data_IF_667621468883
#
_entry.id   IF_667621468883
#
_cell.length_a   1.000
_cell.length_b   1.000
_cell.length_c   1.000
_cell.angle_alpha   90.00
_cell.angle_beta   90.00
_cell.angle_gamma   90.00
#
_symmetry.space_group_name_H-M   'P 1'
#
loop_
_entity.id
_entity.type
_entity.pdbx_description
1 polymer ?
#
# COMPACT_ATOMS: atom_id res chain seq x y z
N UNK A 1 -18.46 31.55 5.14
CA UNK A 1 -17.87 32.87 5.11
C UNK A 1 -16.91 33.13 5.46
N UNK A 2 -15.98 33.78 4.07
CA UNK A 2 -14.68 34.96 3.72
C UNK A 2 -14.28 34.86 5.13
N UNK A 3 -13.33 34.38 6.30
CA UNK A 3 -13.11 35.11 6.93
C UNK A 3 -12.11 36.11 6.79
N UNK A 4 -12.13 37.09 7.23
CA UNK A 4 -11.58 38.61 7.65
C UNK A 4 -10.18 38.33 7.71
N UNK A 5 -9.20 39.02 6.81
CA UNK A 5 -7.97 38.36 7.25
C UNK A 5 -7.27 39.65 8.00
N UNK A 6 -6.90 39.77 9.14
CA UNK A 6 -6.60 40.62 10.30
C UNK A 6 -4.84 40.79 10.01
N UNK A 7 -4.59 41.85 9.99
CA UNK A 7 -3.14 42.40 9.81
C UNK A 7 -2.25 41.99 11.13
N UNK A 8 -1.38 41.78 10.79
CA UNK A 8 -0.68 42.07 12.45
C UNK A 8 -0.11 42.66 13.15
N UNK A 9 0.08 43.97 12.38
CA UNK A 9 -0.19 45.03 12.98
C UNK A 9 -0.30 46.47 11.75
N UNK A 10 -1.67 47.44 11.58
CA UNK A 10 -1.68 48.03 11.09
C UNK A 10 -0.57 48.83 10.17
N UNK A 11 0.48 49.08 11.22
CA UNK A 11 1.82 49.95 10.09
C UNK A 11 2.56 49.07 9.40
N UNK A 12 2.24 47.45 9.36
CA UNK A 12 2.91 46.43 8.96
C UNK A 12 1.90 45.93 7.10
N UNK A 13 1.09 46.74 7.46
CA UNK A 13 0.15 45.99 6.69
C UNK A 13 0.18 45.58 5.39
N UNK A 14 0.43 47.11 4.86
CA UNK A 14 0.90 46.84 3.43
C UNK A 14 2.13 46.51 2.68
N UNK A 15 3.32 47.11 3.83
CA UNK A 15 4.97 46.38 3.75
C UNK A 15 4.47 45.11 3.16
N UNK A 16 3.65 44.38 4.15
CA UNK A 16 4.04 42.65 4.19
C UNK A 16 2.99 42.43 3.11
N UNK A 17 2.04 42.94 2.68
CA UNK A 17 1.12 42.54 1.42
C UNK A 17 1.61 41.42 0.91
N UNK A 18 2.40 41.94 0.16
CA UNK A 18 3.27 40.74 -1.03
C UNK A 18 3.86 39.99 -0.32
N UNK A 19 4.17 40.00 0.63
CA UNK A 19 4.43 38.78 1.27
C UNK A 19 3.55 37.73 1.75
N UNK A 20 2.45 38.34 2.76
CA UNK A 20 2.03 37.40 3.00
C UNK A 20 0.51 37.56 2.43
N UNK A 21 -0.06 37.63 1.33
CA UNK A 21 -0.87 37.62 0.76
C UNK A 21 -1.11 35.89 0.31
N UNK A 22 -0.33 35.45 -0.38
CA UNK A 22 -0.08 33.77 -0.65
C UNK A 22 -0.54 33.01 0.40
N UNK A 23 -0.28 33.20 2.01
CA UNK A 23 -0.52 32.72 2.83
C UNK A 23 -1.94 33.51 3.68
N UNK A 24 -2.40 34.14 3.09
CA UNK A 24 -3.80 34.96 3.83
C UNK A 24 -3.25 35.78 5.06
N UNK A 25 -2.19 36.70 5.04
CA UNK A 25 -1.90 37.15 5.93
C UNK A 25 -1.00 36.86 7.35
N UNK A 26 -0.70 35.22 7.31
CA UNK A 26 -0.17 34.32 7.99
C UNK A 26 1.35 33.98 7.74
N UNK A 27 2.50 34.32 8.63
CA UNK A 27 3.57 33.42 8.46
C UNK A 27 4.06 32.24 8.56
N UNK A 28 4.06 31.54 7.22
CA UNK A 28 4.15 30.01 7.33
C UNK A 28 5.58 29.45 7.15
N UNK A 29 6.24 30.33 6.12
CA UNK A 29 7.59 29.87 5.57
C UNK A 29 8.84 30.70 6.33
N UNK A 30 9.95 29.79 5.95
CA UNK A 30 11.21 30.56 6.74
C UNK A 30 11.45 31.65 5.64
N UNK A 31 11.24 31.86 4.73
CA UNK A 31 11.60 33.14 2.95
C UNK A 31 10.67 33.94 3.79
N UNK A 32 9.47 33.82 4.44
CA UNK A 32 8.58 35.30 4.74
C UNK A 32 9.23 35.97 6.01
N UNK A 33 9.83 35.22 6.91
CA UNK A 33 10.16 35.46 7.78
C UNK A 33 12.00 36.64 7.57
N UNK A 34 12.78 36.15 6.66
CA UNK A 34 13.91 36.86 6.00
C UNK A 34 13.24 37.96 5.36
N UNK A 35 12.07 37.47 4.49
CA UNK A 35 11.69 38.88 3.07
C UNK A 35 10.67 39.64 4.42
N UNK A 36 10.08 39.22 5.62
CA UNK A 36 9.46 40.40 6.88
C UNK A 36 11.18 41.29 7.40
N UNK A 37 12.15 40.62 7.73
CA UNK A 37 12.86 41.52 8.56
C UNK A 37 13.91 42.27 7.07
N UNK A 38 13.66 41.08 6.05
CA UNK A 38 14.38 42.62 5.28
C UNK A 38 13.63 44.24 4.94
N UNK A 39 12.33 43.86 4.84
CA UNK A 39 11.31 44.67 4.92
C UNK A 39 11.17 45.80 5.67
N UNK A 40 11.37 45.36 6.46
CA UNK A 40 10.47 45.83 7.91
C UNK A 40 11.73 46.87 8.55
N UNK A 41 13.12 45.78 8.87
CA UNK A 41 14.16 46.09 9.85
C UNK A 41 15.26 46.71 8.60
N UNK A 42 15.32 46.68 7.21
CA UNK A 42 16.56 46.87 5.94
C UNK A 42 17.26 45.72 6.69
N UNK A 43 17.22 44.67 7.20
CA UNK A 43 18.08 43.67 6.74
C UNK A 43 18.74 43.19 5.62
N UNK A 44 19.90 42.84 5.59
CA UNK A 44 20.74 41.95 4.25
C UNK A 44 19.83 40.69 3.93
N UNK A 45 20.40 40.43 2.84
CA UNK A 45 20.26 38.91 2.82
C UNK A 45 20.94 37.61 3.93
N UNK A 46 21.97 38.09 4.04
CA UNK A 46 23.05 37.09 5.22
C UNK A 46 22.33 37.38 6.49
N UNK A 47 22.40 38.72 7.22
CA UNK A 47 21.58 39.20 8.48
C UNK A 47 20.22 38.19 8.51
N UNK A 48 19.71 38.15 7.56
CA UNK A 48 17.97 37.79 7.41
C UNK A 48 18.24 36.53 7.71
N UNK A 49 19.17 35.39 7.07
CA UNK A 49 19.55 34.20 7.14
C UNK A 49 20.21 33.77 8.40
N UNK A 50 20.85 34.89 8.99
CA UNK A 50 21.14 34.66 10.63
C UNK A 50 20.40 34.61 11.30
N UNK A 51 18.86 35.24 11.14
CA UNK A 51 18.21 35.50 12.07
C UNK A 51 17.27 34.26 12.23
N UNK A 52 17.31 34.28 10.78
CA UNK A 52 16.23 32.41 10.68
C UNK A 52 17.25 31.26 11.13
N UNK A 53 18.01 31.12 11.13
CA UNK A 53 19.02 30.20 11.66
C UNK A 53 18.92 30.27 12.89
N UNK A 54 19.31 31.16 13.87
CA UNK A 54 19.36 31.75 15.33
C UNK A 54 17.89 31.73 15.72
N UNK A 55 16.81 31.81 15.02
CA UNK A 55 14.92 31.26 14.89
C UNK A 55 15.01 29.62 15.17
N UNK A 56 15.59 28.55 14.48
CA UNK A 56 15.88 27.57 13.97
C UNK A 56 16.28 26.57 15.11
N UNK A 57 17.26 26.88 15.89
CA UNK A 57 18.25 26.73 17.22
C UNK A 57 17.58 26.94 18.44
N UNK A 58 16.20 27.45 18.68
CA UNK A 58 15.46 27.34 20.01
C UNK A 58 16.31 27.70 20.80
N UNK A 59 17.10 29.07 20.80
CA UNK A 59 17.90 28.89 21.31
C UNK A 59 17.91 30.42 22.39
N UNK A 60 16.71 30.82 23.33
CA UNK A 60 16.79 31.77 23.98
C UNK A 60 17.50 33.44 23.85
N UNK A 61 18.87 32.75 24.51
CA UNK A 61 19.95 33.41 24.42
C UNK A 61 20.57 33.99 23.19
N UNK A 62 20.02 33.35 21.98
CA UNK A 62 20.34 33.63 20.54
C UNK A 62 19.66 34.84 19.79
N UNK A 63 18.18 34.30 20.00
CA UNK A 63 16.89 35.40 20.46
C UNK A 63 17.02 36.65 20.63
N UNK A 64 17.22 36.92 21.64
CA UNK A 64 17.37 37.85 22.46
C UNK A 64 18.48 38.56 22.30
N UNK A 65 19.51 38.19 21.42
CA UNK A 65 20.82 38.85 20.92
C UNK A 65 20.43 40.01 19.46
N UNK A 66 19.24 39.02 18.85
CA UNK A 66 18.76 39.30 17.55
C UNK A 66 17.74 40.07 17.91
N UNK A 67 16.89 40.17 18.79
CA UNK A 67 15.64 41.65 19.03
C UNK A 67 16.33 42.85 18.93
N UNK A 68 17.43 43.38 19.34
CA UNK A 68 17.93 44.56 19.88
C UNK A 68 18.58 44.82 18.23
N UNK A 69 19.17 44.26 17.46
CA UNK A 69 18.80 45.06 16.32
C UNK A 69 18.21 45.21 14.75
N UNK A 70 16.85 44.07 15.73
CA UNK A 70 15.72 44.10 14.81
C UNK A 70 14.75 45.42 14.82
N UNK A 71 14.98 45.99 16.18
CA UNK A 71 13.71 46.42 17.16
C UNK A 71 14.46 48.04 16.33
N UNK A 72 15.69 47.95 16.43
CA UNK A 72 16.75 49.54 15.80
C UNK A 72 16.30 49.83 14.21
N UNK A 73 16.44 48.33 13.78
CA UNK A 73 16.56 48.37 11.90
C UNK A 73 14.85 48.87 11.83
N UNK A 74 13.30 48.26 12.93
CA UNK A 74 12.67 48.71 12.36
C UNK A 74 11.58 50.10 12.89
N UNK A 75 12.58 50.56 13.67
CA UNK A 75 12.71 52.17 14.50
C UNK A 75 13.34 52.88 13.01
N UNK A 76 14.44 52.77 12.26
CA UNK A 76 15.36 53.24 11.45
C UNK A 76 14.35 53.65 10.38
N UNK A 77 13.42 52.86 10.48
CA UNK A 77 12.65 52.37 8.66
C UNK A 77 10.79 53.22 8.91
N UNK A 78 10.70 53.92 10.41
CA UNK A 78 9.89 54.38 10.64
C UNK A 78 8.12 54.28 11.27
N UNK A 79 9.02 52.66 12.24
CA UNK A 79 7.50 51.93 12.53
C UNK A 79 8.01 52.33 13.85
N UNK A 80 6.43 52.03 14.85
CA UNK A 80 6.59 52.28 16.16
C UNK A 80 6.99 50.86 16.95
N UNK A 81 7.50 51.27 18.23
CA UNK A 81 7.84 49.95 18.78
C UNK A 81 6.79 49.06 19.52
N UNK A 82 5.83 49.38 18.77
CA UNK A 82 4.15 48.67 19.46
C UNK A 82 4.16 47.61 18.43
N UNK A 83 4.67 48.05 16.96
CA UNK A 83 4.35 47.00 15.97
C UNK A 83 5.73 46.57 15.75
N UNK A 84 6.85 46.94 15.97
CA UNK A 84 8.19 46.28 16.65
C UNK A 84 8.03 44.95 16.93
N UNK A 85 7.02 45.09 18.36
CA UNK A 85 6.94 44.00 19.48
C UNK A 85 5.82 43.12 18.50
N UNK A 86 4.62 43.59 18.22
CA UNK A 86 3.25 42.77 17.58
C UNK A 86 4.26 41.82 16.10
N UNK A 87 4.83 42.21 15.54
CA UNK A 87 5.88 41.42 14.87
C UNK A 87 6.78 40.53 15.38
N UNK A 88 7.64 40.84 16.57
CA UNK A 88 8.17 40.05 17.06
C UNK A 88 7.82 39.06 17.67
N UNK A 89 6.64 38.83 18.52
CA UNK A 89 5.76 38.16 19.19
C UNK A 89 5.32 37.28 18.39
N UNK A 90 4.82 36.86 16.99
CA UNK A 90 4.92 36.38 15.85
C UNK A 90 6.17 35.44 15.47
N UNK A 91 7.26 36.31 15.05
CA UNK A 91 8.53 35.57 14.87
C UNK A 91 8.81 34.95 15.28
N UNK A 92 8.95 34.52 17.36
CA UNK A 92 9.46 34.08 18.15
C UNK A 92 9.20 32.63 18.33
N UNK A 93 7.44 32.09 18.71
CA UNK A 93 7.28 31.23 18.66
C UNK A 93 6.93 30.52 17.61
N UNK A 94 6.98 31.22 16.08
CA UNK A 94 7.12 30.99 14.57
C UNK A 94 8.34 30.38 14.36
N UNK A 95 9.66 30.32 15.09
CA UNK A 95 10.86 29.71 14.92
C UNK A 95 10.90 28.62 15.23
N UNK A 96 10.17 27.69 15.46
CA UNK A 96 9.88 26.36 15.82
C UNK A 96 9.43 25.54 15.11
N UNK A 97 8.72 26.39 14.04
CA UNK A 97 7.64 25.30 13.29
C UNK A 97 8.19 26.21 12.01
N UNK A 98 8.79 27.13 11.41
CA UNK A 98 8.57 27.94 9.90
C UNK A 98 9.14 26.68 8.95
N UNK A 99 8.15 26.61 7.87
CA UNK A 99 8.48 25.48 7.09
C UNK A 99 9.66 26.15 5.79
N UNK A 100 10.41 25.45 5.46
CA UNK A 100 10.81 25.68 3.86
C UNK A 100 10.32 25.80 2.43
N UNK A 101 9.85 26.69 2.19
CA UNK A 101 8.84 27.20 0.86
C UNK A 101 9.20 25.96 -0.29
N UNK A 102 10.78 26.16 -0.63
CA UNK A 102 10.99 25.15 -1.56
C UNK A 102 10.70 24.02 -1.36
N UNK A 103 10.95 23.27 -0.20
CA UNK A 103 10.49 22.19 0.24
C UNK A 103 9.01 21.58 0.30
N UNK A 104 7.91 22.61 0.41
CA UNK A 104 6.72 22.43 0.64
C UNK A 104 6.17 22.56 -0.87
N UNK A 105 6.57 23.50 -1.62
CA UNK A 105 6.66 23.64 -3.22
C UNK A 105 6.61 22.27 -4.25
N UNK A 106 8.39 21.33 -3.75
CA UNK A 106 8.37 20.16 -4.06
C UNK A 106 7.42 19.46 -4.18
N UNK A 107 7.06 19.32 -3.10
CA UNK A 107 6.19 18.55 -2.05
C UNK A 107 4.83 18.62 -2.82
N UNK A 108 4.55 19.80 -2.99
CA UNK A 108 2.62 20.47 -3.89
C UNK A 108 2.59 19.89 -5.03
N UNK A 109 4.12 19.64 -5.84
CA UNK A 109 3.64 19.22 -6.91
C UNK A 109 4.11 17.93 -6.80
N UNK A 110 4.87 17.08 -6.58
CA UNK A 110 4.26 15.27 -6.37
C UNK A 110 2.81 15.27 -5.79
N UNK A 111 2.21 15.82 -4.78
CA UNK A 111 1.02 15.88 -4.98
C UNK A 111 -0.27 16.06 -5.73
N UNK A 112 0.22 17.09 -6.91
CA UNK A 112 -0.82 17.38 -7.66
C UNK A 112 -0.19 16.48 -9.19
N UNK A 113 0.54 16.02 -8.87
CA UNK A 113 1.11 14.62 -9.82
C UNK A 113 0.31 13.28 -9.17
N UNK A 114 0.40 12.70 -8.03
CA UNK A 114 -0.62 11.94 -7.98
C UNK A 114 -1.79 12.08 -8.08
N UNK A 115 -2.28 13.42 -7.65
CA UNK A 115 -3.77 13.29 -8.08
C UNK A 115 -4.26 13.36 -9.51
N UNK A 116 -3.06 13.80 -10.15
CA UNK A 116 -3.21 13.59 -11.84
C UNK A 116 -3.07 12.01 -12.17
N UNK A 117 -2.22 11.87 -11.53
CA UNK A 117 -1.94 10.30 -12.12
C UNK A 117 -3.58 8.97 -11.66
N UNK A 118 -3.93 9.58 -10.26
CA UNK A 118 -4.89 8.70 -9.99
C UNK A 118 -6.39 9.13 -10.86
N UNK A 119 -6.48 10.10 -11.49
CA UNK A 119 -7.21 10.78 -11.76
C UNK A 119 -7.66 10.21 -13.44
N UNK A 120 -6.11 10.18 -13.80
CA UNK A 120 -6.15 10.17 -15.62
C UNK A 120 -6.15 8.89 -15.95
N UNK A 121 -4.86 7.88 -15.05
CA UNK A 121 -4.71 6.94 -14.95
C UNK A 121 -5.09 5.72 -13.74
N UNK A 122 -6.00 5.84 -13.48
CA UNK A 122 -6.94 5.21 -12.41
C UNK A 122 -5.86 3.80 -12.33
N UNK A 123 -6.14 2.31 -12.75
CA UNK A 123 -5.75 1.30 -12.92
C UNK A 123 -4.15 1.47 -12.13
N UNK A 124 -3.29 2.19 -13.56
CA UNK A 124 -1.88 2.13 -13.59
C UNK A 124 -1.26 2.63 -12.24
N UNK A 125 -2.13 3.63 -11.24
CA UNK A 125 -1.86 4.32 -10.18
C UNK A 125 -2.36 3.17 -9.28
N UNK A 126 -3.33 2.56 -8.94
CA UNK A 126 -3.83 1.54 -8.43
C UNK A 126 -2.38 -0.05 -8.24
N UNK A 127 -2.42 -0.24 -9.22
CA UNK A 127 -0.99 -1.06 -9.65
C UNK A 127 0.24 -0.81 -8.67
N UNK A 128 0.48 0.63 -9.02
CA UNK A 128 1.86 1.37 -8.51
C UNK A 128 1.25 1.55 -7.11
N UNK A 129 0.19 1.64 -6.38
CA UNK A 129 0.33 1.85 -5.27
C UNK A 129 0.12 0.80 -4.39
N UNK A 130 -0.44 -0.48 -5.00
CA UNK A 130 -0.50 -1.96 -4.08
C UNK A 130 1.17 -2.52 -4.42
N UNK A 131 1.59 -2.20 -5.40
CA UNK A 131 3.15 -2.73 -5.21
C UNK A 131 4.02 -1.97 -4.05
N UNK A 132 4.14 -1.31 -4.22
CA UNK A 132 4.40 -0.25 -3.33
C UNK A 132 4.07 -0.46 -1.71
N UNK A 133 3.14 -1.17 -1.83
CA UNK A 133 2.03 -1.36 -0.17
C UNK A 133 2.60 -2.90 -0.28
N UNK A 134 3.19 -3.88 -1.26
CA UNK A 134 3.16 -5.08 -1.20
C UNK A 134 3.59 -5.97 0.29
N UNK A 135 4.58 -5.43 0.95
CA UNK A 135 4.72 -6.06 2.32
C UNK A 135 4.26 -5.23 3.56
N UNK A 136 3.17 -4.52 3.58
CA UNK A 136 2.26 -4.26 3.94
C UNK A 136 0.83 -4.68 4.41
N UNK A 137 0.45 -5.78 5.14
CA UNK A 137 -0.67 -6.03 4.90
C UNK A 137 -2.39 -5.11 5.29
N UNK A 138 -1.85 -4.41 5.75
CA UNK A 138 -2.94 -3.68 6.76
C UNK A 138 -2.89 -2.32 5.09
N UNK A 139 -2.21 -1.74 4.36
CA UNK A 139 -1.90 -0.48 3.96
C UNK A 139 -2.23 -2.02 2.30
N UNK A 140 -2.26 -2.39 2.07
CA UNK A 140 -2.49 -3.51 1.04
C UNK A 140 -4.00 -3.91 1.28
N UNK A 141 -4.92 -3.83 2.34
CA UNK A 141 -6.08 -3.99 2.09
C UNK A 141 -6.82 -2.60 2.26
N UNK A 142 -6.04 -1.72 2.72
CA UNK A 142 -6.78 -0.32 2.18
C UNK A 142 -7.34 0.03 1.15
N UNK A 143 -5.81 -0.33 0.43
CA UNK A 143 -5.62 0.00 -1.22
C UNK A 143 -6.38 -0.65 -1.73
N UNK A 144 -6.57 -2.05 -1.65
CA UNK A 144 -7.98 -2.73 -2.45
C UNK A 144 -8.97 -2.33 -2.09
N UNK A 145 -9.39 -1.98 -0.81
CA UNK A 145 -10.84 -1.11 -0.57
C UNK A 145 -11.32 -0.08 -1.58
N UNK A 146 -9.88 0.82 -1.46
CA UNK A 146 -9.79 2.20 -2.66
C UNK A 146 -10.07 1.66 -4.15
N UNK A 147 -9.09 0.67 -4.36
CA UNK A 147 -9.87 -0.13 -6.06
C UNK A 147 -11.03 -0.10 -6.55
N UNK A 148 -11.52 -1.33 -5.43
CA UNK A 148 -13.15 -1.63 -5.35
C UNK A 148 -14.07 -0.13 -5.16
N UNK A 149 -14.10 1.45 -4.54
CA UNK A 149 -14.69 1.81 -4.42
C UNK A 149 -14.35 2.66 -5.75
N UNK A 150 -13.31 2.60 -6.43
CA UNK A 150 -12.94 3.05 -7.73
C UNK A 150 -13.77 2.93 -8.91
N UNK A 151 -14.27 1.44 -8.55
CA UNK A 151 -14.50 0.53 -9.63
C UNK A 151 -13.68 -0.51 -10.34
N UNK A 152 -12.57 -0.76 -10.31
CA UNK A 152 -11.22 -0.91 -10.77
C UNK A 152 -11.24 -2.95 -9.80
N UNK A 153 -11.39 -3.25 -10.58
CA UNK A 153 -11.20 -5.25 -10.53
C UNK A 153 -9.91 -5.21 -10.35
N UNK A 154 -9.23 -6.18 -9.07
CA UNK A 154 -8.27 -6.70 -9.38
C UNK A 154 -8.42 -8.42 -9.09
N UNK A 155 -7.71 -8.71 -9.95
CA UNK A 155 -7.67 -10.15 -10.68
C UNK A 155 -6.70 -11.06 -9.92
N UNK A 156 -6.98 -12.23 -9.36
CA UNK A 156 -6.03 -13.37 -8.68
C UNK A 156 -4.89 -13.05 -9.57
N UNK A 157 -3.85 -13.85 -9.02
CA UNK A 157 -2.58 -14.08 -9.76
C UNK A 157 -3.18 -15.16 -11.07
N UNK A 158 -2.14 -15.34 -12.55
CA UNK A 158 -2.34 -16.29 -13.15
C UNK A 158 -1.18 -16.36 -13.60
N UNK A 159 -0.43 -17.68 -13.70
CA UNK A 159 1.02 -18.08 -14.74
C UNK A 159 1.16 -17.55 -15.84
N UNK A 160 -0.39 -17.41 -16.49
CA UNK A 160 -0.04 -16.75 -18.09
C UNK A 160 -0.29 -15.47 -18.18
N UNK A 161 -0.90 -14.82 -17.28
CA UNK A 161 -1.08 -13.23 -17.34
C UNK A 161 -0.08 -12.13 -16.49
N UNK A 162 0.19 -13.18 -15.03
CA UNK A 162 0.29 -12.02 -14.45
C UNK A 162 2.30 -11.67 -14.50
N UNK A 163 2.83 -10.70 -14.22
CA UNK A 163 3.90 -10.31 -13.85
C UNK A 163 4.27 -10.80 -12.61
N UNK A 164 5.95 -10.49 -12.39
CA UNK A 164 6.65 -10.24 -10.90
C UNK A 164 5.71 -9.51 -9.92
N UNK A 165 5.23 -8.23 -10.80
CA UNK A 165 4.84 -6.77 -9.97
C UNK A 165 3.29 -7.10 -10.06
N UNK A 166 2.47 -5.94 -9.33
CA UNK A 166 1.17 -5.60 -9.95
C UNK A 166 1.09 -5.05 -11.27
N UNK A 167 0.11 -5.54 -12.26
CA UNK A 167 0.06 -4.64 -13.33
C UNK A 167 -1.31 -4.45 -14.08
N UNK A 168 -1.29 -3.02 -14.90
CA UNK A 168 -2.63 -2.80 -14.79
C UNK A 168 -2.57 -3.55 -16.23
N UNK A 169 -3.48 -3.94 -16.30
CA UNK A 169 -4.13 -5.14 -17.49
C UNK A 169 -5.53 -4.14 -18.31
N UNK A 170 -5.79 -3.49 -19.00
CA UNK A 170 -6.70 -2.80 -19.69
C UNK A 170 -7.59 -2.15 -18.47
N UNK A 171 -8.85 -2.49 -18.02
CA UNK A 171 -9.41 -1.63 -16.89
C UNK A 171 -9.71 -2.53 -15.69
N UNK A 172 -7.92 -3.19 -15.54
CA UNK A 172 -8.38 -4.17 -14.48
C UNK A 172 -6.41 -4.12 -13.68
N UNK A 173 -6.33 -4.35 -12.43
CA UNK A 173 -5.24 -4.76 -11.79
C UNK A 173 -5.16 -6.21 -11.53
N UNK A 174 -4.08 -6.94 -12.12
CA UNK A 174 -3.57 -8.12 -12.35
C UNK A 174 -2.47 -7.95 -11.00
N UNK A 175 -2.58 -9.07 -9.73
CA UNK A 175 -1.91 -9.43 -9.03
C UNK A 175 -0.41 -10.06 -9.91
N UNK A 176 0.24 -9.43 -9.04
CA UNK A 176 1.89 -9.77 -9.31
C UNK A 176 2.46 -11.26 -8.62
N UNK A 177 2.53 -12.52 -9.30
CA UNK A 177 3.38 -13.77 -8.75
C UNK A 177 4.28 -13.20 -7.56
N UNK A 178 5.03 -12.75 -7.39
CA UNK A 178 5.70 -11.82 -6.34
C UNK A 178 5.20 -11.80 -5.50
N UNK A 179 4.20 -11.53 -5.47
CA UNK A 179 3.50 -10.92 -4.18
C UNK A 179 2.89 -12.33 -3.58
N UNK A 180 2.80 -13.56 -3.82
CA UNK A 180 2.26 -14.64 -3.32
C UNK A 180 3.48 -15.25 -2.76
N UNK A 181 3.49 -15.76 -1.32
CA UNK A 181 4.18 -15.69 -0.14
C UNK A 181 4.90 -17.12 -0.86
N UNK A 182 5.97 -17.08 -0.74
CA UNK A 182 7.33 -17.95 -0.85
C UNK A 182 7.68 -18.43 -2.36
N UNK A 183 7.44 -17.19 -3.26
CA UNK A 183 7.28 -16.92 -5.16
C UNK A 183 8.23 -15.96 -4.80
N UNK A 184 9.77 -16.17 -5.46
CA UNK A 184 10.32 -16.19 -5.32
C UNK A 184 10.98 -14.94 -6.91
N UNK A 185 11.93 -14.14 -6.63
CA UNK A 185 11.98 -13.21 -8.37
C UNK A 185 12.38 -14.64 -9.29
N UNK A 186 13.41 -14.75 -9.05
CA UNK A 186 14.22 -15.94 -10.14
C UNK A 186 13.37 -17.11 -10.71
N UNK A 187 12.41 -17.41 -9.58
CA UNK A 187 11.45 -18.39 -10.09
C UNK A 187 10.63 -17.72 -10.91
N UNK A 188 10.14 -16.13 -10.50
CA UNK A 188 9.05 -15.99 -11.25
C UNK A 188 9.07 -15.70 -12.98
N UNK A 189 10.74 -14.99 -12.46
CA UNK A 189 11.84 -14.74 -14.06
C UNK A 189 11.74 -15.78 -15.15
N UNK A 190 11.95 -17.15 -14.42
CA UNK A 190 11.91 -18.28 -15.33
C UNK A 190 10.65 -18.51 -15.89
N UNK A 191 9.63 -18.58 -15.01
CA UNK A 191 8.28 -18.82 -15.60
C UNK A 191 7.73 -17.93 -16.72
N UNK A 192 7.72 -16.65 -16.56
CA UNK A 192 7.75 -15.34 -18.05
C UNK A 192 8.38 -15.92 -19.01
N UNK A 193 10.15 -16.28 -18.69
CA UNK A 193 10.53 -16.56 -20.06
C UNK A 193 10.50 -17.56 -20.53
N UNK A 194 10.08 -18.57 -19.91
CA UNK A 194 9.59 -19.97 -20.54
C UNK A 194 8.40 -19.83 -21.65
N UNK A 195 7.48 -18.83 -20.82
CA UNK A 195 5.77 -18.69 -21.49
C UNK A 195 6.02 -17.57 -22.56
N UNK A 196 7.07 -16.61 -22.57
CA UNK A 196 7.59 -15.80 -23.95
C UNK A 196 8.40 -16.17 -24.32
N UNK A 197 9.29 -16.67 -24.30
CA UNK A 197 10.64 -17.02 -25.27
C UNK A 197 11.13 -18.21 -25.97
N UNK A 198 9.66 -19.24 -25.44
CA UNK A 198 9.46 -20.80 -25.44
C UNK A 198 8.20 -21.28 -26.24
N UNK A 199 7.29 -21.98 -25.75
CA UNK A 199 6.03 -22.32 -26.43
C UNK A 199 5.11 -21.45 -25.86
N UNK A 200 5.03 -20.45 -25.44
CA UNK A 200 4.22 -19.78 -25.57
C UNK A 200 2.86 -19.95 -24.39
N UNK A 201 1.87 -20.05 -23.79
CA UNK A 201 1.12 -19.56 -22.59
C UNK A 201 0.90 -21.16 -22.37
N UNK A 202 1.05 -21.71 -21.32
CA UNK A 202 0.81 -22.93 -20.34
C UNK A 202 -0.82 -23.36 -20.66
N UNK A 203 -1.03 -24.52 -21.47
CA UNK A 203 -1.85 -24.98 -21.60
C UNK A 203 -2.89 -25.33 -20.68
N UNK A 204 -1.88 -26.39 -19.67
CA UNK A 204 -2.84 -27.10 -18.34
C UNK A 204 -1.24 -27.47 -17.41
N UNK A 205 -1.69 -27.34 -16.06
CA UNK A 205 -0.68 -28.00 -15.08
C UNK A 205 0.55 -28.87 -15.09
N UNK A 206 -0.10 -29.91 -16.52
CA UNK A 206 1.31 -30.96 -17.07
C UNK A 206 1.88 -29.97 -17.47
N UNK A 207 1.58 -29.33 -18.56
CA UNK A 207 2.45 -28.68 -19.40
C UNK A 207 3.16 -27.72 -19.11
N UNK A 208 3.12 -26.87 -17.32
CA UNK A 208 3.57 -25.89 -16.67
C UNK A 208 4.76 -26.69 -15.96
N UNK A 209 4.62 -27.88 -15.48
CA UNK A 209 5.80 -28.66 -14.49
C UNK A 209 6.58 -28.93 -15.78
N UNK A 210 6.09 -29.52 -16.91
CA UNK A 210 7.15 -30.15 -17.81
C UNK A 210 8.09 -28.90 -18.43
N UNK A 211 7.57 -27.98 -18.50
CA UNK A 211 8.52 -26.77 -19.50
C UNK A 211 9.10 -26.50 -18.17
N UNK A 212 8.36 -25.76 -17.32
CA UNK A 212 9.41 -24.63 -16.28
C UNK A 212 10.66 -24.97 -16.07
N UNK A 213 11.56 -24.30 -15.86
CA UNK A 213 13.13 -24.72 -15.34
C UNK A 213 13.28 -24.86 -14.11
N UNK A 214 14.30 -26.20 -13.78
CA UNK A 214 13.76 -26.91 -12.48
C UNK A 214 14.23 -25.72 -11.52
N UNK A 215 14.38 -24.64 -11.39
CA UNK A 215 14.75 -23.52 -10.69
C UNK A 215 13.05 -22.62 -10.13
N UNK A 216 12.15 -23.09 -11.02
CA UNK A 216 10.18 -22.98 -10.59
C UNK A 216 10.04 -24.13 -10.23
N UNK A 217 10.66 -25.64 -10.45
CA UNK A 217 10.07 -26.73 -9.86
C UNK A 217 10.29 -26.82 -8.21
N UNK A 218 9.81 -25.95 -6.99
CA UNK A 218 10.01 -26.03 -6.02
C UNK A 218 8.98 -26.56 -5.68
N UNK A 219 8.81 -27.60 -4.67
CA UNK A 219 7.31 -28.01 -4.00
C UNK A 219 6.36 -26.94 -3.57
N UNK A 220 7.13 -25.72 -2.41
CA UNK A 220 6.30 -24.68 -1.84
C UNK A 220 6.37 -23.83 -2.47
N UNK A 221 6.79 -23.62 -3.57
CA UNK A 221 6.65 -22.28 -4.62
C UNK A 221 5.62 -23.04 -5.36
N UNK A 222 5.19 -24.01 -5.94
CA UNK A 222 4.04 -24.72 -6.68
C UNK A 222 3.03 -25.12 -5.78
N UNK A 223 3.22 -25.33 -4.64
CA UNK A 223 2.17 -25.25 -3.05
C UNK A 223 1.33 -24.08 -3.30
N UNK A 224 2.13 -22.86 -3.08
CA UNK A 224 1.94 -21.90 -2.92
C UNK A 224 1.20 -20.97 -4.04
N UNK A 225 1.53 -21.21 -5.42
CA UNK A 225 1.21 -20.77 -6.90
C UNK A 225 -0.65 -21.16 -6.82
N UNK A 226 -1.10 -23.19 -6.48
CA UNK A 226 -2.04 -23.53 -6.67
C UNK A 226 -2.61 -22.95 -5.33
N UNK A 227 -2.55 -23.15 -4.07
CA UNK A 227 -3.24 -22.53 -2.84
C UNK A 227 -3.76 -20.86 -3.41
N UNK A 228 -2.67 -20.02 -3.99
CA UNK A 228 -3.10 -18.34 -4.69
C UNK A 228 -4.51 -18.57 -5.93
N UNK A 229 -4.31 -19.89 -6.10
CA UNK A 229 -5.35 -19.74 -7.75
C UNK A 229 -4.41 -19.78 -8.86
N UNK A 230 -3.13 -19.35 -9.25
CA UNK A 230 -2.61 -19.18 -10.02
C UNK A 230 -2.56 -19.96 -11.18
N UNK A 231 -2.93 -21.04 -11.20
CA UNK A 231 -3.54 -22.17 -11.87
C UNK A 231 -5.13 -22.08 -12.45
N UNK A 232 -5.88 -21.44 -11.86
CA UNK A 232 -7.66 -21.84 -12.11
C UNK A 232 -7.44 -20.96 -13.66
N UNK A 233 -6.88 -20.03 -14.53
CA UNK A 233 -7.26 -20.37 -15.71
C UNK A 233 -7.21 -21.36 -16.56
N UNK A 234 -6.30 -22.48 -16.56
CA UNK A 234 -5.80 -23.94 -16.83
C UNK A 234 -6.41 -24.67 -16.55
N UNK A 235 -6.30 -24.73 -15.08
CA UNK A 235 -6.67 -25.95 -14.30
C UNK A 235 -7.47 -25.50 -13.13
N UNK A 236 -8.86 -24.97 -13.07
CA UNK A 236 -9.79 -24.70 -11.98
C UNK A 236 -9.86 -25.74 -10.85
N UNK A 237 -9.48 -26.93 -10.88
CA UNK A 237 -9.36 -27.61 -9.53
C UNK A 237 -8.30 -27.36 -8.71
N UNK A 238 -8.39 -26.80 -7.91
CA UNK A 238 -6.98 -26.23 -7.21
C UNK A 238 -6.79 -27.81 -5.95
N UNK A 239 -7.88 -28.32 -5.84
CA UNK A 239 -7.86 -30.15 -4.48
C UNK A 239 -6.70 -30.87 -6.08
N UNK A 240 -7.11 -31.02 -6.50
CA UNK A 240 -6.66 -32.18 -7.66
C UNK A 240 -5.36 -31.29 -7.90
N UNK A 241 -4.76 -30.39 -8.78
CA UNK A 241 -3.88 -29.97 -8.55
C UNK A 241 -2.89 -30.13 -6.99
N UNK A 242 -3.38 -29.85 -6.11
CA UNK A 242 -2.55 -29.92 -4.76
C UNK A 242 -2.70 -31.40 -4.50
N UNK A 243 -3.24 -32.18 -4.69
CA UNK A 243 -2.89 -33.56 -4.45
C UNK A 243 -1.69 -34.15 -5.49
N UNK A 244 -1.36 -33.77 -6.35
CA UNK A 244 -0.67 -34.76 -7.15
C UNK A 244 0.56 -33.61 -7.49
N UNK A 245 0.84 -32.40 -7.09
CA UNK A 245 1.73 -31.70 -7.40
C UNK A 245 3.56 -32.45 -6.73
N UNK A 246 3.61 -32.61 -5.84
CA UNK A 246 4.66 -33.27 -5.09
C UNK A 246 5.07 -34.10 -5.63
N UNK A 247 4.09 -35.12 -5.82
CA UNK A 247 4.29 -36.44 -6.74
C UNK A 247 4.92 -36.25 -8.90
N UNK A 248 4.15 -35.02 -9.04
CA UNK A 248 4.44 -34.56 -10.49
C UNK A 248 5.88 -33.70 -10.66
N UNK A 249 6.20 -32.83 -9.54
CA UNK A 249 7.58 -32.38 -9.55
C UNK A 249 8.59 -33.18 -9.39
N UNK A 250 8.15 -34.42 -8.56
CA UNK A 250 9.63 -35.70 -8.41
C UNK A 250 9.65 -36.52 -9.69
N UNK A 251 9.08 -36.63 -10.06
CA UNK A 251 8.77 -37.25 -11.34
C UNK A 251 9.98 -36.35 -12.31
N UNK A 252 8.64 -35.30 -12.82
CA UNK A 252 9.86 -34.09 -13.88
C UNK A 252 11.61 -33.82 -13.52
N UNK A 253 11.53 -33.57 -12.04
CA UNK A 253 12.85 -33.29 -11.89
C UNK A 253 13.87 -34.45 -11.82
N UNK A 254 13.57 -35.69 -11.43
CA UNK A 254 14.37 -37.05 -11.91
C UNK A 254 14.38 -37.26 -13.51
N UNK A 255 13.30 -36.80 -14.30
CA UNK A 255 14.07 -37.07 -16.15
C UNK A 255 14.73 -35.75 -16.29
N UNK A 256 14.57 -34.64 -15.94
CA UNK A 256 15.03 -33.31 -16.01
C UNK A 256 16.62 -33.39 -15.36
N UNK A 257 16.80 -34.24 -14.34
CA UNK A 257 18.21 -34.15 -13.86
C UNK A 257 18.88 -35.30 -14.50
N UNK A 258 18.70 -36.59 -15.38
CA UNK A 258 19.10 -37.59 -16.14
C UNK A 258 19.31 -37.17 -17.17
N UNK A 259 18.34 -36.44 -17.96
CA UNK A 259 18.91 -35.55 -19.56
C UNK A 259 19.85 -34.54 -19.05
N UNK A 260 20.12 -33.94 -18.14
CA UNK A 260 21.40 -32.40 -18.03
C UNK A 260 22.70 -33.62 -17.72
N UNK A 261 22.02 -35.10 -16.95
CA UNK A 261 23.96 -35.47 -16.54
C UNK A 261 24.10 -36.92 -17.88
N UNK A 262 23.43 -36.49 -19.01
CA UNK A 262 24.03 -37.10 -20.61
C UNK A 262 23.67 -38.63 -20.48
N UNK A 263 23.03 -39.22 -19.32
CA UNK A 263 22.32 -40.35 -19.56
C UNK A 263 21.27 -40.45 -20.58
N UNK A 264 21.74 -40.79 -22.16
CA UNK A 264 20.80 -41.19 -22.84
C UNK A 264 20.45 -42.53 -22.27
N UNK A 265 19.66 -43.14 -22.26
CA UNK A 265 19.24 -44.66 -22.62
C UNK A 265 19.41 -44.97 -23.74
N UNK A 266 20.51 -46.21 -23.79
CA UNK A 266 21.45 -46.59 -24.88
C UNK A 266 20.25 -47.25 -25.84
N UNK A 267 18.77 -47.28 -25.35
CA UNK A 267 17.90 -48.43 -25.52
C UNK A 267 16.82 -48.01 -25.85
N UNK A 268 16.54 -46.43 -25.96
CA UNK A 268 15.61 -45.67 -26.24
C UNK A 268 15.73 -45.35 -27.95
N UNK A 269 16.92 -45.35 -28.70
CA UNK A 269 16.78 -45.80 -29.88
C UNK A 269 16.62 -46.79 -30.94
N UNK A 270 16.35 -47.83 -30.16
CA UNK A 270 16.38 -49.36 -30.92
C UNK A 270 14.30 -50.14 -30.28
N UNK A 271 13.70 -48.87 -30.27
CA UNK A 271 12.61 -49.11 -29.86
C UNK A 271 11.55 -47.79 -30.59
N UNK A 272 10.88 -48.33 -31.29
CA UNK A 272 9.47 -46.89 -31.98
C UNK A 272 8.87 -46.44 -31.35
N UNK A 273 8.96 -46.21 -30.17
CA UNK A 273 8.03 -46.16 -29.09
C UNK A 273 8.35 -44.54 -28.40
N UNK A 274 8.45 -43.96 -29.23
CA UNK A 274 8.53 -42.68 -28.92
C UNK A 274 7.11 -42.15 -27.84
N UNK A 275 6.17 -42.79 -27.99
CA UNK A 275 4.91 -42.14 -28.13
C UNK A 275 5.13 -43.08 -26.72
N UNK A 276 6.00 -44.33 -25.93
CA UNK A 276 5.58 -44.71 -24.35
C UNK A 276 6.14 -44.02 -23.67
N UNK A 277 7.45 -43.12 -23.69
CA UNK A 277 8.55 -42.16 -22.46
C UNK A 277 7.26 -40.92 -22.57
N UNK A 278 6.59 -40.62 -23.31
CA UNK A 278 5.46 -39.52 -23.32
C UNK A 278 4.08 -39.70 -22.55
N UNK A 279 3.71 -41.13 -23.12
CA UNK A 279 2.51 -41.75 -22.37
C UNK A 279 2.85 -41.93 -21.16
N UNK A 280 4.05 -42.84 -20.84
CA UNK A 280 4.24 -42.70 -19.09
C UNK A 280 4.69 -41.70 -18.12
N UNK A 281 5.12 -40.53 -18.94
CA UNK A 281 5.34 -39.51 -18.21
C UNK A 281 3.63 -38.58 -18.32
N UNK A 282 3.40 -38.81 -19.33
CA UNK A 282 1.82 -38.56 -19.17
C UNK A 282 1.05 -39.08 -18.01
N UNK A 283 0.90 -40.59 -18.27
CA UNK A 283 0.42 -40.48 -16.98
C UNK A 283 0.97 -40.49 -15.31
N UNK A 284 1.93 -39.98 -15.37
CA UNK A 284 2.68 -40.27 -13.97
C UNK A 284 1.91 -38.31 -13.31
N UNK A 285 2.03 -37.51 -14.54
CA UNK A 285 0.99 -36.18 -13.81
C UNK A 285 -0.44 -36.18 -14.15
N UNK A 286 -1.07 -36.90 -14.20
CA UNK A 286 -2.26 -37.12 -14.96
C UNK A 286 -3.09 -36.59 -13.51
N UNK A 287 -3.38 -35.07 -13.49
CA UNK A 287 -4.69 -34.21 -12.33
C UNK A 287 -5.86 -35.59 -12.56
N UNK A 288 -5.88 -35.75 -10.83
CA UNK A 288 -7.02 -36.82 -10.73
C UNK A 288 -8.28 -35.78 -11.13
N UNK A 289 -9.40 -36.98 -11.04
CA UNK A 289 -10.58 -36.31 -10.81
C UNK A 289 -11.53 -36.54 -9.59
N UNK A 290 -10.71 -35.29 -8.71
CA UNK A 290 -11.71 -35.42 -7.40
C UNK A 290 -12.52 -33.85 -7.09
N UNK A 291 -13.78 -33.60 -6.19
CA UNK A 291 -14.37 -33.01 -5.61
C UNK A 291 -13.09 -31.56 -5.34
N UNK A 292 -13.89 -30.41 -5.75
CA UNK A 292 -12.98 -29.13 -5.84
C UNK A 292 -13.16 -28.70 -3.66
N UNK A 293 -12.12 -27.96 -3.52
CA UNK A 293 -12.26 -27.70 -1.98
C UNK A 293 -13.66 -26.60 -1.89
N UNK A 294 -14.13 -26.96 -1.19
CA UNK A 294 -15.19 -25.77 -0.71
C UNK A 294 -15.01 -24.21 -0.65
N UNK A 295 -15.66 -23.18 -1.08
CA UNK A 295 -15.24 -22.02 -1.06
C UNK A 295 -14.59 -21.32 0.28
N UNK A 296 -14.99 -21.74 1.17
CA UNK A 296 -14.36 -21.62 2.41
C UNK A 296 -13.10 -21.34 2.60
N UNK A 297 -12.58 -22.80 2.43
CA UNK A 297 -11.01 -23.76 2.14
C UNK A 297 -10.28 -22.67 1.08
N UNK A 298 -10.54 -22.66 0.20
CA UNK A 298 -10.05 -22.03 -1.10
C UNK A 298 -9.93 -20.39 -0.85
N UNK A 299 -10.97 -19.64 0.07
CA UNK A 299 -10.87 -18.34 0.31
C UNK A 299 -9.77 -18.25 1.61
N UNK A 300 -9.47 -18.94 2.20
CA UNK A 300 -8.35 -19.47 3.38
C UNK A 300 -6.87 -19.26 2.89
N UNK A 301 -6.86 -20.03 1.81
CA UNK A 301 -5.55 -20.78 1.09
C UNK A 301 -4.87 -19.51 0.55
N UNK A 302 -6.13 -18.59 -0.36
CA UNK A 302 -5.62 -17.30 -0.73
C UNK A 302 -5.51 -16.09 0.13
N UNK A 303 -5.77 -16.50 1.12
CA UNK A 303 -5.70 -15.36 2.11
C UNK A 303 -4.33 -15.52 3.11
N UNK A 304 -3.92 -16.72 2.83
CA UNK A 304 -2.52 -17.10 3.38
C UNK A 304 -1.68 -17.15 2.80
N UNK A 305 -1.56 -16.55 1.74
CA UNK A 305 -0.83 -16.91 0.41
C UNK A 305 -0.98 -15.42 0.15
N UNK A 306 -1.79 -15.05 -0.37
CA UNK A 306 -1.99 -13.35 -0.67
C UNK A 306 -1.85 -12.03 0.61
N UNK A 307 -2.41 -12.71 1.84
CA UNK A 307 -3.03 -11.77 2.90
C UNK A 307 -4.07 -11.31 2.99
N UNK A 308 -4.57 -11.49 1.73
CA UNK A 308 -6.21 -11.06 1.54
C UNK A 308 -7.08 -12.10 1.04
N UNK A 309 -8.47 -11.13 0.80
CA UNK A 309 -9.07 -12.29 -0.10
C UNK A 309 -9.30 -12.00 -1.35
N UNK A 310 -8.98 -12.27 -2.36
CA UNK A 310 -9.24 -11.79 -3.95
C UNK A 310 -10.24 -11.65 -4.71
N UNK A 311 -10.35 -13.47 -4.88
CA UNK A 311 -11.40 -14.61 -6.02
C UNK A 311 -12.44 -13.84 -5.66
N UNK A 312 -13.25 -13.66 -4.28
CA UNK A 312 -14.37 -13.39 -3.70
C UNK A 312 -13.76 -13.33 -2.03
N UNK A 313 -14.96 -12.69 -1.92
CA UNK A 313 -15.01 -12.33 -0.30
C UNK A 313 -16.24 -13.42 0.57
N UNK A 314 -15.58 -13.92 1.88
CA UNK A 314 -16.49 -14.44 2.69
C UNK A 314 -17.70 -14.37 3.06
N UNK A 315 -18.27 -13.32 3.07
CA UNK A 315 -19.65 -12.51 2.99
C UNK A 315 -19.85 -12.30 1.92
N UNK A 316 -19.85 -12.70 0.92
CA UNK A 316 -20.08 -12.35 -0.40
C UNK A 316 -21.38 -13.57 -0.52
N UNK A 317 -22.57 -13.03 -1.00
CA UNK A 317 -23.80 -13.38 -0.77
C UNK A 317 -24.60 -13.56 0.09
N UNK A 318 -24.10 -12.41 1.32
CA UNK A 318 -24.77 -12.37 2.78
C UNK A 318 -24.99 -10.64 2.75
N UNK A 319 -25.23 -10.40 1.57
CA UNK A 319 -25.36 -8.85 1.50
C UNK A 319 -26.65 -8.49 2.70
N UNK A 320 -28.16 -9.07 2.33
CA UNK A 320 -29.37 -8.93 3.15
C UNK A 320 -29.04 -8.82 4.26
N UNK A 321 -28.52 -10.09 4.86
CA UNK A 321 -28.45 -10.12 6.19
C UNK A 321 -27.59 -9.35 6.76
N UNK A 322 -26.56 -8.86 6.25
CA UNK A 322 -25.47 -7.98 6.92
C UNK A 322 -26.28 -6.83 7.15
N UNK A 323 -27.34 -6.26 6.29
CA UNK A 323 -27.98 -4.74 6.28
C UNK A 323 -28.98 -5.14 7.04
N UNK A 324 -29.47 -6.21 7.56
CA UNK A 324 -30.15 -6.37 7.95
C UNK A 324 -29.47 -6.44 10.18
N UNK A 325 -28.33 -6.61 10.03
CA UNK A 325 -27.68 -6.69 11.12
C UNK A 325 -27.33 -5.28 11.51
N UNK A 326 -27.01 -5.00 11.02
CA UNK A 326 -26.43 -3.57 11.04
C UNK A 326 -27.21 -2.15 11.26
N UNK A 327 -26.79 -1.25 11.40
CA UNK A 327 -27.50 0.62 11.10
C UNK A 327 -26.76 1.38 10.16
N UNK A 328 -25.32 0.58 9.76
CA UNK A 328 -24.69 1.39 8.86
C UNK A 328 -23.10 0.36 8.47
N UNK A 329 -22.69 0.59 7.17
CA UNK A 329 -21.72 0.14 6.77
C UNK A 329 -20.39 0.50 7.63
N UNK A 330 -19.31 -0.25 7.69
CA UNK A 330 -18.38 -0.26 8.21
C UNK A 330 -17.47 1.53 7.37
N UNK A 331 -17.49 1.63 6.17
CA UNK A 331 -17.08 2.38 5.60
C UNK A 331 -17.88 3.71 5.52
N UNK A 332 -19.31 3.82 5.98
CA UNK A 332 -19.73 4.75 6.40
C UNK A 332 -19.22 5.05 7.69
N UNK A 333 -19.19 4.61 8.54
CA UNK A 333 -18.98 4.71 10.34
C UNK A 333 -17.31 5.22 10.12
N UNK A 334 -16.39 4.77 9.16
CA UNK A 334 -15.25 5.53 8.89
C UNK A 334 -15.54 6.93 8.76
N UNK A 335 -16.42 7.50 7.58
CA UNK A 335 -16.63 8.74 7.16
C UNK A 335 -16.87 9.75 7.90
N UNK A 336 -18.07 8.92 8.83
CA UNK A 336 -19.08 10.16 9.98
C UNK A 336 -18.26 10.30 11.11
N UNK A 337 -16.61 9.09 11.49
CA UNK A 337 -16.41 9.13 12.90
C UNK A 337 -16.18 10.85 13.26
N UNK A 338 -15.23 11.47 12.16
CA UNK A 338 -15.30 12.86 12.61
C UNK A 338 -16.40 14.23 12.94
N UNK A 339 -17.23 13.88 12.62
CA UNK A 339 -18.78 14.17 13.04
C UNK A 339 -19.74 13.69 13.77
N UNK A 340 -19.97 12.47 14.30
CA UNK A 340 -20.14 12.05 15.83
C UNK A 340 -19.78 11.78 17.12
N UNK A 341 -20.69 11.93 17.53
CA UNK A 341 -20.55 12.64 19.44
C UNK A 341 -19.66 11.76 19.90
N UNK A 342 -18.94 12.15 20.46
CA UNK A 342 -17.89 11.22 21.43
C UNK A 342 -19.29 10.26 22.55
N UNK A 343 -18.63 8.67 22.52
CA UNK A 343 -19.58 7.76 23.36
C UNK A 343 -20.92 7.42 22.71
N UNK A 344 -20.92 8.14 21.34
CA UNK A 344 -21.98 7.52 20.77
C UNK A 344 -22.23 6.01 20.40
N UNK A 345 -23.14 5.07 20.65
CA UNK A 345 -23.49 3.74 20.15
C UNK A 345 -24.00 3.31 18.52
N UNK A 346 -22.99 2.24 17.99
CA UNK A 346 -23.04 2.15 16.86
C UNK A 346 -23.43 0.57 16.73
N UNK A 347 -24.14 -0.30 15.94
CA UNK A 347 -24.07 -0.67 15.35
C UNK A 347 -23.40 -1.89 14.16
N UNK A 348 -22.28 -2.24 14.00
CA UNK A 348 -21.88 -2.67 12.67
C UNK A 348 -21.93 -4.58 12.94
N UNK A 349 -21.98 -5.04 11.53
CA UNK A 349 -21.69 -6.36 11.28
C UNK A 349 -21.07 -6.72 10.03
N UNK A 350 -20.12 -8.27 10.30
CA UNK A 350 -18.82 -8.38 9.82
C UNK A 350 -18.30 -9.36 9.92
N UNK A 351 -17.13 -9.72 9.46
CA UNK A 351 -16.45 -11.04 9.38
C UNK A 351 -15.41 -10.15 10.77
N UNK A 352 -14.83 -11.21 11.80
CA UNK A 352 -13.38 -10.97 12.73
C UNK A 352 -12.34 -11.41 11.50
N UNK A 353 -11.76 -10.75 11.25
CA UNK A 353 -10.32 -10.80 10.20
C UNK A 353 -9.31 -11.19 11.22
N UNK A 354 -9.21 -10.64 12.32
CA UNK A 354 -8.18 -10.73 13.22
C UNK A 354 -8.58 -10.29 14.91
N UNK A 355 -7.86 -11.23 15.56
CA UNK A 355 -7.47 -10.85 17.11
C UNK A 355 -6.21 -11.08 17.67
N UNK A 356 -6.11 -9.44 18.01
CA UNK A 356 -4.57 -9.17 18.59
C UNK A 356 -4.81 -9.37 19.97
N UNK A 357 -4.93 -10.43 20.80
CA UNK A 357 -4.52 -10.60 22.19
C UNK A 357 -3.38 -9.78 23.18
N UNK A 358 -4.25 -9.03 24.44
CA UNK A 358 -3.05 -8.14 24.88
C UNK A 358 -3.66 -7.99 26.30
N UNK A 359 -2.40 -7.86 27.05
CA UNK A 359 -2.36 -7.70 28.77
C UNK A 359 -2.03 -6.32 29.15
N UNK A 360 -2.69 -5.78 30.11
CA UNK A 360 -2.95 -4.28 30.50
C UNK A 360 -1.30 -4.43 31.16
N UNK A 361 -0.86 -2.55 31.56
CA UNK A 361 -0.07 -2.80 32.43
C UNK A 361 -0.17 -3.19 33.88
N UNK A 362 -2.00 -3.51 33.95
CA UNK A 362 -1.86 -3.59 35.28
C UNK A 362 -2.92 -5.45 35.24
N UNK A 363 -2.30 -6.11 34.48
CA UNK A 363 -2.44 -7.16 34.19
C UNK A 363 -3.57 -7.75 33.82
N UNK A 364 -4.59 -7.22 33.39
CA UNK A 364 -5.97 -7.45 32.95
C UNK A 364 -6.13 -7.40 31.40
N UNK A 365 -6.33 -8.63 30.73
CA UNK A 365 -6.70 -8.97 29.58
C UNK A 365 -7.94 -7.92 28.59
N UNK A 366 -7.11 -7.77 27.44
CA UNK A 366 -7.98 -6.90 25.95
C UNK A 366 -7.79 -7.86 25.04
N UNK A 367 -8.48 -7.04 23.86
CA UNK A 367 -8.27 -7.70 22.79
C UNK A 367 -8.56 -6.26 21.76
N UNK A 368 -7.55 -6.58 20.22
CA UNK A 368 -7.93 -5.08 19.19
C UNK A 368 -8.65 -6.52 18.15
N UNK A 369 -9.34 -6.39 17.88
CA UNK A 369 -10.47 -6.95 16.81
C UNK A 369 -10.64 -6.64 15.70
N UNK A 370 -10.08 -6.84 14.57
CA UNK A 370 -10.40 -6.12 13.42
C UNK A 370 -11.44 -6.73 12.93
N UNK A 371 -12.41 -6.02 12.63
CA UNK A 371 -13.67 -6.32 12.45
C UNK A 371 -14.05 -6.17 10.58
N UNK A 372 -14.02 -6.99 9.63
CA UNK A 372 -14.08 -6.51 7.43
C UNK A 372 -15.77 -6.72 7.13
N UNK A 373 -16.38 -5.55 6.58
CA UNK A 373 -17.48 -6.28 5.41
C UNK A 373 -16.99 -5.96 4.67
N UNK A 374 -18.02 -6.02 3.83
CA UNK A 374 -17.53 -5.97 2.39
C UNK A 374 -17.44 -4.43 1.40
N UNK A 375 -17.42 -3.80 2.25
CA UNK A 375 -16.69 -2.19 2.05
C UNK A 375 -15.35 -1.85 2.75
N UNK A 376 -15.06 -2.17 3.76
CA UNK A 376 -14.31 -1.85 4.48
C UNK A 376 -13.53 -2.64 6.29
N UNK A 377 -12.82 -2.00 6.97
CA UNK A 377 -12.40 -3.16 7.55
C UNK A 377 -12.21 -1.66 9.10
N UNK A 378 -12.50 -2.39 10.22
CA UNK A 378 -12.53 -1.04 11.50
C UNK A 378 -11.61 -2.38 12.85
N UNK A 379 -10.89 -1.73 13.32
CA UNK A 379 -10.32 -1.80 14.47
C UNK A 379 -11.22 -1.88 15.91
N UNK A 380 -12.18 -2.95 16.52
CA UNK A 380 -12.95 -2.51 18.19
C UNK A 380 -11.83 -3.08 18.65
N UNK A 381 -11.80 -2.36 20.01
CA UNK A 381 -11.23 -2.44 21.45
C UNK A 381 -11.98 -3.12 21.75
N UNK A 382 -11.73 -3.99 22.89
CA UNK A 382 -12.28 -4.99 23.80
C UNK A 382 -11.77 -5.09 25.26
N UNK A 383 -12.39 -4.32 26.09
CA UNK A 383 -12.03 -4.17 27.56
C UNK A 383 -12.91 -4.68 28.48
N UNK A 384 -12.45 -5.32 29.58
CA UNK A 384 -12.98 -6.41 30.78
C UNK A 384 -13.85 -6.74 30.35
N UNK A 385 -15.16 -6.83 31.16
CA UNK A 385 -16.26 -8.07 31.15
C UNK A 385 -17.03 -8.31 29.36
N UNK A 386 -16.31 -6.80 28.60
CA UNK A 386 -16.64 -6.58 26.83
C UNK A 386 -15.57 -8.07 26.11
N UNK A 387 -14.41 -8.29 26.85
CA UNK A 387 -13.92 -9.45 26.29
C UNK A 387 -13.80 -10.57 26.86
N UNK A 388 -14.21 -10.73 28.30
CA UNK A 388 -14.62 -12.01 28.81
C UNK A 388 -16.08 -12.79 27.85
#
# INVERSE_FOLDING_TARGET
>A
GLQKITPIHPEVAEPLKEVLDETYGLIVYQEQVQSAARILAGYSLGKADVLRRAMGKKKPEVLAKEKIPFFAGMKEHGYSEEAAQAVWDILVPFSGYAFNKAHSAAYGLISYWTAYLKTHYPVEFMAALLQGASTNKDKTALYLGEARRMGIQVLSPDVNESVYEYSAVGDVVRFGLGAIRNVGKNAVDAIIAERENGHGKYVNFTDFIKRVPLEALNRRLVESLIKAGAFDSIDPNRRALFTIHETAINSVVGLKRKQAEGQFDLFADLDDSKENDSAMGDAMVQVPDVEEWDKKTKLNFEREMLGLYVSDHPLSGMQSILVSLREMSIAHLIDRAGSMPDGQQVTIAGLITNVDRRVSKKGNPWAIVTVEDLESSIQCMFFGKVYE
#
